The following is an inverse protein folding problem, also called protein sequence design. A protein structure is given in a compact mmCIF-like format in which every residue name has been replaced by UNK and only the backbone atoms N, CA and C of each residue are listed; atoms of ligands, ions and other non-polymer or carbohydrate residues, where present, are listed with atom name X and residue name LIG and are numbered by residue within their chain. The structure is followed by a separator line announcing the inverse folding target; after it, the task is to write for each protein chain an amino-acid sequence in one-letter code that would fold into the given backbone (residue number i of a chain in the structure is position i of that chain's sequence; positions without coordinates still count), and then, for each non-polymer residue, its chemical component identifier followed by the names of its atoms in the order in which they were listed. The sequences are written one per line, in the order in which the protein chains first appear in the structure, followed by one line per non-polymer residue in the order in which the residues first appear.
data_IF_371226000286
#
_entry.id   IF_371226000286
#
_cell.length_a   1.000
_cell.length_b   1.000
_cell.length_c   1.000
_cell.angle_alpha   90.00
_cell.angle_beta   90.00
_cell.angle_gamma   90.00
#
_symmetry.space_group_name_H-M   'P 1'
#
loop_
_entity.id
_entity.type
_entity.pdbx_description
1 polymer ?
#
# COMPACT_ATOMS: atom_id res chain seq x y z
N UNK A 1 -21.97 -4.78 -22.42
CA UNK A 1 -21.57 -4.47 -20.60
C UNK A 1 -19.97 -4.46 -20.59
N UNK A 2 -20.14 -3.11 -20.49
CA UNK A 2 -18.65 -2.28 -20.40
C UNK A 2 -18.34 -2.28 -18.79
N UNK A 3 -17.69 -3.11 -18.33
CA UNK A 3 -16.87 -3.78 -16.96
C UNK A 3 -15.69 -3.54 -17.23
N UNK A 4 -14.98 -3.33 -15.90
CA UNK A 4 -13.79 -3.76 -15.48
C UNK A 4 -13.14 -4.57 -15.01
N UNK A 5 -12.08 -5.15 -15.94
CA UNK A 5 -11.60 -7.25 -15.56
C UNK A 5 -10.85 -6.66 -14.43
N UNK A 6 -11.45 -7.60 -13.37
CA UNK A 6 -10.39 -7.64 -12.61
C UNK A 6 -9.80 -8.91 -11.93
N UNK A 7 -8.66 -8.94 -11.43
CA UNK A 7 -7.85 -10.47 -10.48
C UNK A 7 -7.60 -10.07 -9.48
N UNK A 8 -8.19 -11.23 -8.43
CA UNK A 8 -8.27 -10.83 -6.83
C UNK A 8 -7.29 -12.28 -6.29
N UNK A 9 -6.46 -11.68 -5.15
CA UNK A 9 -5.16 -12.84 -4.83
C UNK A 9 -4.77 -12.33 -3.95
N UNK A 10 -3.72 -13.33 -3.95
CA UNK A 10 -2.23 -12.56 -3.37
C UNK A 10 -0.76 -13.52 -4.34
N UNK A 11 -0.39 -12.51 -4.15
CA UNK A 11 0.76 -12.44 -5.39
C UNK A 11 2.36 -12.06 -5.00
N UNK A 12 3.15 -12.39 -5.25
CA UNK A 12 4.51 -11.72 -5.31
C UNK A 12 5.11 -9.95 -5.60
N UNK A 13 5.70 -9.55 -4.91
CA UNK A 13 5.82 -7.86 -5.31
C UNK A 13 6.04 -7.97 -7.06
N UNK A 14 6.91 -8.86 -7.33
CA UNK A 14 7.48 -8.55 -8.51
C UNK A 14 6.69 -8.88 -9.66
N UNK A 15 5.03 -9.53 -9.45
CA UNK A 15 3.84 -9.69 -10.30
C UNK A 15 2.92 -9.10 -10.05
N UNK A 16 3.11 -7.80 -8.52
CA UNK A 16 2.47 -6.36 -8.39
C UNK A 16 2.98 -5.67 -9.34
N UNK A 17 4.51 -5.17 -8.91
CA UNK A 17 5.44 -4.49 -9.97
C UNK A 17 5.27 -4.62 -11.40
N UNK A 18 5.16 -5.71 -11.82
CA UNK A 18 4.81 -6.07 -13.28
C UNK A 18 3.34 -5.75 -14.02
N UNK A 19 2.21 -5.91 -12.94
CA UNK A 19 0.86 -5.36 -13.30
C UNK A 19 0.86 -4.19 -13.46
N UNK A 20 1.46 -3.49 -12.40
CA UNK A 20 1.70 -1.47 -12.19
C UNK A 20 2.31 -1.43 -13.88
N UNK A 21 3.41 -1.95 -14.17
CA UNK A 21 3.98 -1.74 -15.33
C UNK A 21 2.73 -1.62 -16.62
N UNK A 22 2.45 -3.16 -16.84
CA UNK A 22 1.93 -3.57 -18.14
C UNK A 22 -0.22 -3.19 -18.12
N UNK A 23 -0.65 -3.30 -17.10
CA UNK A 23 -1.79 -3.33 -16.76
C UNK A 23 -2.68 -2.48 -16.02
N UNK A 24 -1.62 -1.74 -15.51
CA UNK A 24 -2.66 -0.63 -14.74
C UNK A 24 -2.71 -0.67 -12.99
N UNK A 25 -3.95 -0.10 -12.39
CA UNK A 25 -3.32 0.13 -11.07
C UNK A 25 -3.83 -1.53 -10.02
N UNK A 26 -3.46 -0.90 -8.81
CA UNK A 26 -3.91 -2.16 -7.93
C UNK A 26 -4.23 -1.96 -6.84
N UNK A 27 -5.25 -2.09 -6.29
CA UNK A 27 -5.93 -2.10 -4.55
C UNK A 27 -4.89 -3.22 -3.59
N UNK A 28 -4.87 -2.70 -2.76
CA UNK A 28 -4.01 -3.86 -1.90
C UNK A 28 -4.41 -3.28 -0.29
N UNK A 29 -4.91 -4.45 0.27
CA UNK A 29 -4.99 -3.94 1.82
C UNK A 29 -3.75 -4.31 2.82
N UNK A 30 -3.55 -3.39 3.49
CA UNK A 30 -2.57 -3.33 4.13
C UNK A 30 -3.16 -3.12 5.33
N UNK A 31 -1.68 -3.29 6.73
CA UNK A 31 -2.02 -2.72 7.62
C UNK A 31 -1.52 -1.23 8.05
N UNK A 32 -2.33 -0.29 8.23
CA UNK A 32 -2.47 0.79 8.17
C UNK A 32 -1.37 1.92 9.41
N UNK A 33 -1.06 0.86 10.36
CA UNK A 33 -0.17 0.70 11.15
C UNK A 33 1.50 0.98 10.72
N UNK A 34 1.63 0.01 9.26
CA UNK A 34 2.92 -0.45 9.19
C UNK A 34 2.81 1.10 7.35
N UNK A 35 1.93 1.71 7.16
CA UNK A 35 1.41 2.47 6.48
C UNK A 35 2.65 4.10 6.51
N UNK A 36 3.68 4.43 5.13
CA UNK A 36 4.70 5.44 5.60
C UNK A 36 4.98 5.99 4.40
N UNK A 37 4.69 7.26 4.76
CA UNK A 37 4.85 8.24 3.45
C UNK A 37 6.13 9.05 3.59
N UNK A 38 7.08 9.27 2.49
CA UNK A 38 8.60 9.95 2.66
C UNK A 38 7.97 11.63 2.38
N UNK A 39 6.89 11.51 1.53
CA UNK A 39 6.52 12.96 1.70
C UNK A 39 5.22 13.22 2.61
N UNK A 40 5.01 12.60 2.99
CA UNK A 40 3.46 13.49 4.13
C UNK A 40 4.39 13.41 5.20
N UNK A 41 4.29 14.97 5.70
CA UNK A 41 4.87 15.62 7.13
C UNK A 41 4.13 14.92 8.41
N UNK A 42 3.16 14.41 8.18
CA UNK A 42 2.50 13.98 9.55
C UNK A 42 3.14 11.96 10.11
N UNK A 43 3.76 11.71 8.79
CA UNK A 43 3.88 10.18 9.65
C UNK A 43 5.34 10.42 10.70
N UNK A 44 6.09 11.61 10.85
CA UNK A 44 7.16 11.40 12.16
C UNK A 44 6.54 11.52 13.43
N UNK A 45 5.89 12.94 13.07
CA UNK A 45 4.86 12.71 14.87
C UNK A 45 4.17 11.49 15.21
N UNK A 46 3.18 10.86 14.56
CA UNK A 46 2.63 10.18 14.52
C UNK A 46 3.69 8.70 15.12
N UNK A 47 4.91 8.62 14.56
CA UNK A 47 5.31 6.91 15.05
C UNK A 47 6.53 7.53 15.97
N UNK A 48 6.82 9.09 16.34
CA UNK A 48 7.56 9.06 17.70
C UNK A 48 6.62 8.75 18.87
N UNK A 49 5.39 9.75 18.46
CA UNK A 49 3.85 9.42 19.82
C UNK A 49 3.69 7.96 19.89
N UNK A 50 3.52 7.12 19.16
CA UNK A 50 3.44 5.38 19.15
C UNK A 50 4.78 4.92 19.53
N UNK A 51 5.74 5.11 19.75
CA UNK A 51 6.80 4.88 20.59
C UNK A 51 6.70 5.23 22.08
N UNK A 52 5.86 5.95 22.52
CA UNK A 52 5.92 6.36 23.88
C UNK A 52 4.37 6.07 24.39
N UNK A 53 3.62 5.46 23.85
CA UNK A 53 2.23 5.35 24.44
C UNK A 53 1.79 3.78 23.96
N UNK A 54 1.77 2.88 25.29
CA UNK A 54 0.99 1.73 24.99
C UNK A 54 -0.34 1.69 23.99
N UNK A 55 -0.34 2.20 22.71
CA UNK A 55 -0.95 1.61 22.03
C UNK A 55 -1.48 0.02 21.86
N UNK A 56 -2.86 -0.26 21.90
CA UNK A 56 -2.57 -2.09 21.49
C UNK A 56 -2.28 -2.38 20.41
N UNK A 57 -0.94 -3.17 19.89
CA UNK A 57 -0.66 -3.51 19.14
C UNK A 57 -1.32 -4.12 17.73
N UNK A 58 -2.43 -4.14 17.88
CA UNK A 58 -3.51 -4.80 17.08
C UNK A 58 -3.20 -4.35 15.35
N UNK A 59 -3.54 -5.38 14.49
CA UNK A 59 -3.65 -5.33 13.19
C UNK A 59 -4.89 -4.24 13.11
N UNK A 60 -4.81 -3.02 11.75
CA UNK A 60 -5.79 -2.08 11.70
C UNK A 60 -5.85 -2.24 9.79
N UNK A 61 -6.60 -2.76 9.67
CA UNK A 61 -6.74 -2.79 8.36
C UNK A 61 -7.21 -1.60 7.36
N UNK A 62 -6.52 -1.28 6.34
CA UNK A 62 -6.94 -0.07 5.21
C UNK A 62 -6.18 -0.56 3.59
N UNK A 63 -7.05 -0.31 2.81
CA UNK A 63 -7.10 -0.47 1.59
C UNK A 63 -6.58 0.78 0.83
N UNK A 64 -5.32 0.88 0.30
CA UNK A 64 -4.94 1.88 -0.54
C UNK A 64 -4.86 1.00 -1.82
N UNK A 65 -4.42 2.14 -2.95
CA UNK A 65 -4.48 2.27 -4.36
C UNK A 65 -3.07 2.17 -4.71
N UNK A 66 -2.32 0.89 -5.17
CA UNK A 66 -0.34 1.58 -6.07
C UNK A 66 -1.16 1.63 -7.46
N UNK A 67 -0.07 3.03 -7.20
CA UNK A 67 -0.65 4.17 -8.67
C UNK A 67 0.64 3.76 -9.80
N UNK A 68 1.92 2.85 -8.71
CA UNK A 68 3.12 2.74 -10.03
C UNK A 68 4.31 2.68 -8.78
N UNK A 69 5.25 2.77 -9.68
CA UNK A 69 6.62 2.69 -9.06
C UNK A 69 7.95 3.40 -9.62
N UNK A 70 8.96 3.20 -8.81
CA UNK A 70 10.48 3.61 -9.29
C UNK A 70 11.43 2.39 -9.14
N UNK A 71 11.43 1.65 -10.10
CA UNK A 71 12.51 0.80 -9.78
C UNK A 71 13.98 0.61 -9.00
N UNK A 72 14.69 2.24 -10.10
CA UNK A 72 15.87 2.29 -9.75
C UNK A 72 16.09 3.01 -8.07
N UNK A 73 14.77 3.77 -7.61
CA UNK A 73 14.96 4.25 -6.06
C UNK A 73 14.04 2.77 -4.98
N UNK A 74 13.67 1.88 -5.43
CA UNK A 74 12.94 1.08 -5.11
C UNK A 74 11.74 1.78 -3.99
N UNK A 75 10.71 2.24 -4.75
CA UNK A 75 9.73 2.90 -4.40
C UNK A 75 8.17 2.46 -4.53
N UNK A 76 7.27 2.75 -4.24
CA UNK A 76 6.23 2.54 -4.47
C UNK A 76 5.21 3.68 -4.51
N UNK A 77 4.14 4.26 -5.72
CA UNK A 77 3.53 5.28 -5.55
C UNK A 77 2.13 5.07 -5.21
N UNK A 78 1.49 5.42 -4.16
CA UNK A 78 0.05 4.88 -3.62
C UNK A 78 -0.80 6.22 -3.32
N UNK A 79 -1.74 5.77 -3.65
CA UNK A 79 -3.35 7.01 -2.76
C UNK A 79 -3.89 6.26 -1.32
N UNK A 80 -3.80 6.95 -0.50
CA UNK A 80 -4.45 6.65 0.51
C UNK A 80 -5.89 7.78 0.56
N UNK A 81 -6.93 6.53 0.67
CA UNK A 81 -8.24 7.29 0.87
C UNK A 81 -8.48 7.68 2.24
N UNK A 82 -7.86 7.95 3.09
CA UNK A 82 -7.80 9.30 4.24
C UNK A 82 -7.38 10.13 3.94
N UNK A 83 -6.62 10.50 2.95
CA UNK A 83 -6.39 11.54 2.41
C UNK A 83 -6.35 11.96 1.18
N UNK A 84 -7.72 13.42 1.16
CA UNK A 84 -7.76 14.00 0.32
C UNK A 84 -6.56 14.37 -0.95
N UNK A 85 -6.89 14.08 -2.47
CA UNK A 85 -6.30 14.41 -3.65
C UNK A 85 -4.51 14.26 -3.74
N UNK A 86 -3.96 13.57 -3.04
CA UNK A 86 -2.65 13.37 -2.69
C UNK A 86 -1.93 12.05 -3.32
N UNK A 87 -0.56 11.87 -3.47
CA UNK A 87 0.19 10.62 -4.00
C UNK A 87 1.10 10.54 -2.33
N UNK A 88 1.22 9.64 -2.20
CA UNK A 88 1.72 9.05 -1.29
C UNK A 88 3.09 8.08 -2.15
N UNK A 89 4.06 8.31 -1.42
CA UNK A 89 5.21 7.28 -2.04
C UNK A 89 5.91 6.53 -0.61
N UNK A 90 6.23 5.36 -0.86
CA UNK A 90 6.78 4.70 0.73
C UNK A 90 7.90 3.07 -0.04
N UNK A 91 9.50 2.88 0.25
CA UNK A 91 10.08 1.85 0.41
C UNK A 91 9.04 0.56 -0.31
N UNK A 92 9.65 -0.54 -1.30
CA UNK A 92 8.80 -1.80 -1.65
C UNK A 92 8.90 -2.31 -0.36
N UNK A 93 9.84 -2.00 0.39
CA UNK A 93 10.00 -3.61 1.25
C UNK A 93 8.91 -2.80 2.80
N UNK A 94 8.68 -1.08 2.82
CA UNK A 94 7.47 -1.01 3.89
C UNK A 94 6.35 -1.49 3.44
N UNK A 95 6.29 -1.30 1.59
CA UNK A 95 4.82 -2.29 1.25
C UNK A 95 4.34 -3.49 1.38
N UNK A 96 5.87 -4.04 1.30
CA UNK A 96 5.96 -5.68 1.77
C UNK A 96 5.40 -5.94 3.29
N UNK A 97 5.94 -5.24 4.13
CA UNK A 97 5.95 -5.28 5.54
C UNK A 97 3.85 -5.37 5.76
N UNK A 98 3.29 -3.95 5.50
CA UNK A 98 2.39 -3.71 5.59
C UNK A 98 1.48 -4.61 4.89
N UNK A 99 1.35 -5.10 3.54
CA UNK A 99 0.52 -6.22 2.77
C UNK A 99 0.45 -7.36 3.38
N UNK A 100 1.61 -8.06 4.22
CA UNK A 100 2.09 -9.42 4.41
C UNK A 100 1.88 -9.54 5.44
N UNK A 101 1.67 -8.12 6.82
CA UNK A 101 1.16 -8.50 8.29
C UNK A 101 0.22 -9.30 8.27
N UNK A 102 0.18 -9.83 9.52
CA UNK A 102 -0.97 -10.63 9.83
C UNK A 102 -2.52 -9.82 10.15
N UNK A 103 -3.46 -10.47 9.48
CA UNK A 103 -5.01 -10.17 9.11
C UNK A 103 -5.55 -9.45 7.61
N UNK A 104 -4.26 -9.17 7.43
CA UNK A 104 -4.30 -8.47 5.59
C UNK A 104 -4.74 -9.65 4.48
N UNK A 105 -4.52 -11.41 5.00
CA UNK A 105 -4.66 -11.92 4.34
C UNK A 105 -3.71 -12.18 3.06
N UNK A 106 -3.26 -11.15 2.73
CA UNK A 106 -2.68 -10.83 1.34
C UNK A 106 -3.51 -10.27 0.41
N UNK A 107 -4.03 -9.79 0.55
CA UNK A 107 -5.78 -9.23 -0.44
C UNK A 107 -5.30 -8.56 -1.03
N UNK A 108 -5.23 -8.70 -2.49
CA UNK A 108 -5.07 -7.46 -3.65
C UNK A 108 -5.99 -7.82 -4.54
N UNK A 109 -6.18 -6.93 -5.02
CA UNK A 109 -7.41 -6.65 -6.40
C UNK A 109 -6.58 -6.15 -7.67
N UNK A 110 -6.22 -6.64 -8.85
CA UNK A 110 -5.33 -5.97 -10.05
C UNK A 110 -6.22 -5.99 -10.96
N UNK A 111 -6.40 -4.43 -11.28
CA UNK A 111 -7.41 -3.85 -12.23
C UNK A 111 -6.87 -3.99 -13.70
N UNK A 112 -7.32 -4.70 -14.69
CA UNK A 112 -6.71 -4.73 -16.52
C UNK A 112 -7.47 -3.07 -16.72
N UNK A 113 -6.62 -2.00 -17.04
CA UNK A 113 -6.65 -0.86 -18.07
C UNK A 113 -6.12 -0.94 -18.85
#
# INVERSE_FOLDING_TARGET
MYGINVHEGSVEIVTILRHLRLNGPAIVLTNARLLTCDLCKLNKVSLELRQCLPWPAGYQGHYIVLCGYNKSRRKVYYRNPSFHNRVCVMSIDALEDARKSYGTDEDLILIDL
#
